data_IF_458069318165
#
_entry.id   IF_458069318165
#
_cell.length_a   1.000
_cell.length_b   1.000
_cell.length_c   1.000
_cell.angle_alpha   90.00
_cell.angle_beta   90.00
_cell.angle_gamma   90.00
#
_symmetry.space_group_name_H-M   'P 1'
#
loop_
_entity.id
_entity.type
_entity.pdbx_description
1 polymer ?
#
# COMPACT_ATOMS: atom_id res chain seq x y z
N UNK A 1 28.23 -32.48 19.38
CA UNK A 1 27.63 -31.43 19.95
C UNK A 1 27.04 -30.10 18.98
N UNK A 2 26.14 -29.97 18.26
CA UNK A 2 25.57 -29.25 17.41
C UNK A 2 25.01 -27.95 18.10
N UNK A 3 25.88 -27.30 17.39
CA UNK A 3 24.66 -26.07 18.07
C UNK A 3 23.82 -25.35 17.10
N UNK A 4 22.85 -25.43 17.45
CA UNK A 4 21.62 -24.60 16.77
C UNK A 4 21.51 -23.76 16.77
N UNK A 5 22.25 -22.65 15.70
CA UNK A 5 21.84 -20.75 15.62
C UNK A 5 19.96 -21.20 15.50
N UNK A 6 19.18 -20.19 16.47
CA UNK A 6 18.10 -20.63 16.35
C UNK A 6 18.39 -18.78 15.95
N UNK A 7 17.93 -18.67 14.43
CA UNK A 7 17.62 -17.48 13.70
C UNK A 7 16.40 -16.78 14.30
N UNK A 8 16.35 -16.00 15.69
CA UNK A 8 15.30 -15.53 15.74
C UNK A 8 15.05 -14.48 14.65
N UNK A 9 13.92 -14.95 13.83
CA UNK A 9 13.42 -13.57 12.92
C UNK A 9 12.84 -12.69 13.96
N UNK A 10 13.66 -11.60 14.55
CA UNK A 10 12.86 -10.40 14.22
C UNK A 10 11.82 -10.22 13.82
N UNK A 11 10.44 -10.47 14.25
CA UNK A 11 9.71 -9.94 13.38
C UNK A 11 9.68 -8.22 13.27
N UNK A 12 9.41 -7.55 12.23
CA UNK A 12 10.16 -6.38 12.09
C UNK A 12 8.54 -5.76 12.93
N UNK A 13 8.70 -4.72 14.04
CA UNK A 13 7.40 -4.18 14.66
C UNK A 13 6.66 -4.04 13.44
N UNK A 14 5.12 -4.59 14.14
CA UNK A 14 4.42 -4.00 13.16
C UNK A 14 4.05 -2.39 13.18
N UNK A 15 4.57 -2.09 11.54
CA UNK A 15 4.64 -0.46 12.18
C UNK A 15 3.58 -0.16 12.77
N UNK A 16 4.31 0.53 14.06
CA UNK A 16 2.95 1.67 14.70
C UNK A 16 1.56 1.92 14.07
N UNK A 17 0.40 0.61 14.34
CA UNK A 17 -1.08 1.17 14.47
C UNK A 17 -1.18 2.49 13.97
N UNK A 18 -0.55 3.43 14.08
CA UNK A 18 -0.84 5.49 14.50
C UNK A 18 -0.79 5.53 13.25
N UNK A 19 -0.03 4.87 12.49
CA UNK A 19 -0.21 6.05 10.60
C UNK A 19 -0.83 5.49 9.64
N UNK A 20 -0.55 4.07 9.40
CA UNK A 20 -1.39 3.25 8.58
C UNK A 20 -3.15 3.43 8.45
N UNK A 21 -3.92 3.25 9.27
CA UNK A 21 -5.25 3.68 8.65
C UNK A 21 -5.64 4.87 8.40
N UNK A 22 -4.87 5.89 8.85
CA UNK A 22 -5.06 7.23 8.27
C UNK A 22 -4.61 7.47 6.63
N UNK A 23 -3.43 6.89 6.81
CA UNK A 23 -3.30 6.83 5.22
C UNK A 23 -4.09 6.30 4.35
N UNK A 24 -4.24 5.03 4.53
CA UNK A 24 -5.34 4.40 3.58
C UNK A 24 -6.55 4.98 3.66
N UNK A 25 -7.10 5.33 4.67
CA UNK A 25 -8.46 6.48 4.39
C UNK A 25 -8.10 7.23 3.87
N UNK A 26 -7.27 8.33 3.91
CA UNK A 26 -6.86 9.56 2.82
C UNK A 26 -6.40 9.12 1.53
N UNK A 27 -6.12 8.00 1.01
CA UNK A 27 -5.96 7.25 -0.28
C UNK A 27 -7.39 6.95 -0.34
N UNK A 28 -8.25 6.42 -0.19
CA UNK A 28 -9.72 6.12 0.05
C UNK A 28 -10.60 7.51 -0.84
N UNK A 29 -10.44 8.30 0.56
CA UNK A 29 -11.13 9.56 0.22
C UNK A 29 -10.92 9.96 -1.45
N UNK A 30 -9.43 9.66 -1.50
CA UNK A 30 -9.07 11.11 -2.44
C UNK A 30 -9.44 10.01 -4.16
N UNK A 31 -9.09 8.80 -3.84
CA UNK A 31 -9.64 8.04 -5.36
C UNK A 31 -11.24 7.56 -5.31
N UNK A 32 -11.66 7.57 -4.68
CA UNK A 32 -13.00 7.51 -4.67
C UNK A 32 -14.12 7.68 -3.88
N UNK A 33 -13.74 8.80 -2.84
CA UNK A 33 -14.65 9.21 -1.81
C UNK A 33 -15.35 8.14 -1.01
N UNK A 34 -14.03 6.62 -0.75
CA UNK A 34 -14.52 5.97 0.33
C UNK A 34 -15.46 4.85 -0.64
N UNK A 35 -15.78 4.80 -1.62
CA UNK A 35 -17.02 3.92 -2.00
C UNK A 35 -16.34 2.42 -2.49
N UNK A 36 -16.67 1.69 -1.88
CA UNK A 36 -16.31 0.50 -2.24
C UNK A 36 -16.80 -0.40 -3.52
N UNK A 37 -17.68 0.24 -3.79
CA UNK A 37 -18.21 -0.14 -5.06
C UNK A 37 -17.70 0.45 -6.30
N UNK A 38 -17.35 1.33 -6.20
CA UNK A 38 -16.50 2.60 -7.10
C UNK A 38 -15.49 1.28 -8.63
N UNK A 39 -15.85 1.80 -9.55
CA UNK A 39 -15.20 1.19 -10.59
C UNK A 39 -15.02 2.28 -11.40
N UNK A 40 -13.39 2.30 -11.68
CA UNK A 40 -12.92 3.69 -12.61
C UNK A 40 -11.35 2.98 -13.12
N UNK A 41 -11.31 4.00 -14.26
CA UNK A 41 -10.18 3.71 -15.34
C UNK A 41 -11.07 2.85 -16.41
N UNK A 42 -11.95 2.68 -17.16
CA UNK A 42 -12.15 1.71 -17.99
C UNK A 42 -12.41 0.38 -17.10
N UNK A 43 -12.60 -0.31 -16.10
CA UNK A 43 -12.86 -1.09 -15.57
C UNK A 43 -11.74 -1.53 -14.77
N UNK A 44 -10.11 -1.27 -14.72
CA UNK A 44 -9.17 -1.53 -14.00
C UNK A 44 -9.01 -1.13 -12.98
N UNK A 45 -9.63 0.01 -12.59
CA UNK A 45 -9.77 0.29 -10.80
C UNK A 45 -10.35 0.28 -9.93
N UNK A 46 -10.68 -0.67 -9.23
CA UNK A 46 -11.43 -1.16 -8.57
C UNK A 46 -11.37 -0.69 -6.89
N UNK A 47 -12.73 -0.53 -6.44
CA UNK A 47 -12.90 -0.54 -5.40
C UNK A 47 -12.89 1.04 -4.55
N UNK A 48 -12.52 0.73 -3.11
CA UNK A 48 -12.49 2.15 -2.04
C UNK A 48 -11.00 2.86 -2.39
N UNK A 49 -10.25 1.80 -2.74
CA UNK A 49 -8.93 2.22 -3.14
C UNK A 49 -8.44 2.16 -4.31
N UNK A 50 -8.78 2.34 -5.39
CA UNK A 50 -8.97 1.84 -7.33
C UNK A 50 -7.75 1.21 -7.56
N UNK A 51 -7.46 0.28 -6.80
CA UNK A 51 -6.44 -0.53 -7.17
C UNK A 51 -6.67 -1.30 -8.16
N UNK A 52 -5.27 -0.90 -9.57
CA UNK A 52 -5.15 -1.32 -10.49
C UNK A 52 -4.82 -3.19 -10.27
N UNK A 53 -4.67 -4.15 -11.50
CA UNK A 53 -4.02 -5.28 -11.64
C UNK A 53 -2.89 -5.43 -10.90
N UNK A 54 -1.67 -4.59 -11.07
CA UNK A 54 -0.43 -4.66 -11.05
C UNK A 54 0.04 -4.00 -9.49
N UNK A 55 -0.96 -3.32 -9.09
CA UNK A 55 -1.00 -2.89 -7.64
C UNK A 55 -1.85 -4.28 -6.93
N UNK A 56 -2.30 -4.95 -7.11
CA UNK A 56 -3.54 -6.05 -6.92
C UNK A 56 -2.22 -7.04 -7.08
N UNK A 57 -1.34 -7.64 -7.74
CA UNK A 57 -0.25 -8.38 -8.03
C UNK A 57 0.34 -8.55 -7.44
N UNK A 58 1.37 -6.84 -6.97
CA UNK A 58 2.45 -6.95 -6.18
C UNK A 58 1.76 -7.18 -4.32
N UNK A 59 0.91 -6.43 -4.38
CA UNK A 59 -0.13 -6.72 -2.95
C UNK A 59 -0.01 -8.33 -3.06
N UNK A 60 -0.42 -9.58 -3.09
CA UNK A 60 -0.22 -10.87 -3.55
C UNK A 60 1.50 -11.11 -3.62
N UNK A 61 2.10 -10.79 -4.21
CA UNK A 61 3.21 -10.71 -4.00
C UNK A 61 3.86 -10.75 -2.90
N UNK A 62 4.07 -9.47 -2.09
CA UNK A 62 4.22 -9.45 -0.76
C UNK A 62 3.35 -10.01 0.31
N UNK A 63 1.94 -10.54 0.20
CA UNK A 63 1.28 -11.41 1.00
C UNK A 63 2.15 -12.71 0.78
N UNK A 64 2.37 -13.29 -0.81
CA UNK A 64 3.02 -14.65 -0.26
C UNK A 64 4.46 -14.58 0.49
N UNK A 65 5.16 -13.65 0.01
CA UNK A 65 6.50 -13.12 0.94
C UNK A 65 6.33 -13.45 2.55
N UNK A 66 5.22 -12.90 2.95
CA UNK A 66 4.36 -13.32 4.18
C UNK A 66 3.95 -14.37 4.58
N UNK A 67 3.98 -15.27 3.86
CA UNK A 67 3.56 -16.64 4.33
C UNK A 67 1.77 -16.76 4.39
N UNK A 68 0.94 -15.42 3.67
CA UNK A 68 0.00 -15.34 3.78
C UNK A 68 -0.56 -15.96 2.02
N UNK A 69 -1.87 -16.41 2.17
CA UNK A 69 -2.55 -16.89 0.54
C UNK A 69 -2.74 -15.74 -0.37
N UNK A 70 -2.46 -15.79 -1.59
CA UNK A 70 -2.94 -14.72 -2.32
C UNK A 70 -4.12 -14.49 -2.69
N UNK A 71 -5.34 -13.49 -2.73
CA UNK A 71 -6.28 -13.10 -2.84
C UNK A 71 -6.59 -13.02 -4.11
N UNK A 72 -7.83 -13.76 -4.81
CA UNK A 72 -8.65 -13.33 -6.40
C UNK A 72 -8.90 -12.12 -6.82
N UNK A 73 -8.02 -11.15 -7.82
CA UNK A 73 -9.37 -10.04 -7.73
C UNK A 73 -10.45 -9.75 -8.18
N UNK A 74 -10.79 -11.24 -8.58
CA UNK A 74 -12.28 -11.40 -8.73
C UNK A 74 -13.19 -11.08 -7.52
N UNK A 75 -12.34 -11.57 -6.36
CA UNK A 75 -13.05 -11.22 -5.40
C UNK A 75 -12.87 -9.71 -4.72
N UNK A 76 -12.82 -8.76 -5.30
CA UNK A 76 -13.06 -7.11 -5.10
C UNK A 76 -13.99 -6.22 -4.15
N UNK A 77 -15.41 -7.35 -4.60
CA UNK A 77 -16.20 -6.20 -4.15
C UNK A 77 -16.19 -7.22 -2.51
N UNK A 78 -15.93 -7.90 -2.14
CA UNK A 78 -15.93 -8.63 -0.89
C UNK A 78 -14.90 -7.34 0.03
N UNK A 79 -15.54 -6.56 1.20
CA UNK A 79 -14.93 -5.21 1.94
C UNK A 79 -13.26 -5.77 2.51
N UNK A 80 -13.27 -7.00 3.03
CA UNK A 80 -12.68 -7.50 3.65
C UNK A 80 -11.17 -7.86 2.54
N UNK A 81 -11.76 -8.42 2.03
CA UNK A 81 -10.38 -8.23 0.61
C UNK A 81 -9.90 -7.41 0.33
N UNK A 82 -10.98 -6.16 -0.24
CA UNK A 82 -10.13 -4.68 -0.58
C UNK A 82 -9.20 -4.53 0.63
N UNK A 83 -9.74 -4.50 2.02
CA UNK A 83 -9.01 -3.84 2.91
C UNK A 83 -7.32 -4.58 3.14
N UNK A 84 -7.47 -5.81 3.18
CA UNK A 84 -6.33 -6.70 3.19
C UNK A 84 -5.19 -6.91 2.21
N UNK A 85 -5.72 -6.46 0.56
CA UNK A 85 -5.10 -5.91 -0.34
C UNK A 85 -4.00 -4.40 -0.32
N UNK A 86 -5.02 -3.55 0.62
CA UNK A 86 -4.48 -2.10 0.33
C UNK A 86 -3.51 -2.41 1.84
N UNK A 87 -4.02 -2.74 2.99
CA UNK A 87 -2.95 -2.75 3.59
C UNK A 87 -1.27 -3.66 3.03
N UNK A 88 -1.69 -4.48 2.55
CA UNK A 88 -0.36 -5.41 1.77
C UNK A 88 0.36 -4.67 0.62
N UNK A 89 -0.57 -3.64 0.11
CA UNK A 89 0.20 -3.05 -1.17
C UNK A 89 0.77 -1.88 -0.25
N UNK A 90 0.51 -1.16 1.07
CA UNK A 90 1.11 -0.29 1.13
C UNK A 90 2.28 -0.51 1.67
N UNK A 91 2.40 -1.78 2.64
CA UNK A 91 3.40 -2.29 3.07
C UNK A 91 4.44 -2.75 2.17
N UNK A 92 3.75 -2.94 1.17
CA UNK A 92 4.79 -3.01 0.06
C UNK A 92 5.50 -1.82 -0.31
N UNK A 93 4.46 -0.45 -0.82
CA UNK A 93 5.45 0.37 -0.91
C UNK A 93 6.75 0.58 0.71
N UNK A 94 5.95 0.81 1.38
CA UNK A 94 7.06 0.67 2.79
C UNK A 94 7.98 0.31 2.75
N UNK A 95 8.24 -0.93 2.46
CA UNK A 95 9.54 -2.31 2.01
C UNK A 95 10.13 -1.09 1.42
N UNK A 96 9.85 -1.02 0.04
CA UNK A 96 9.97 -0.43 -1.25
C UNK A 96 10.86 0.75 -1.04
N UNK A 97 10.53 1.92 -0.32
CA UNK A 97 11.13 3.19 0.22
C UNK A 97 11.96 2.89 1.29
N UNK A 98 12.04 2.09 2.22
CA UNK A 98 13.04 2.16 2.78
C UNK A 98 13.88 1.05 2.31
N UNK A 99 13.73 0.71 0.88
CA UNK A 99 14.94 -0.24 0.49
C UNK A 99 15.93 0.81 -0.71
N UNK A 100 15.08 2.05 -0.72
CA UNK A 100 15.98 3.26 -1.38
C UNK A 100 16.18 4.31 -0.39
N UNK A 101 16.28 4.12 1.37
CA UNK A 101 16.80 4.87 1.88
C UNK A 101 15.73 6.08 2.44
N UNK A 102 14.60 6.00 2.34
CA UNK A 102 13.47 6.60 3.08
C UNK A 102 12.44 5.32 3.86
N UNK A 103 13.42 5.65 5.10
CA UNK A 103 13.10 4.35 6.33
C UNK A 103 11.72 5.20 7.13
N UNK A 104 11.64 6.49 7.34
CA UNK A 104 10.82 7.07 7.40
C UNK A 104 9.22 8.07 6.39
N UNK A 105 8.85 7.15 5.61
CA UNK A 105 8.34 7.68 4.48
C UNK A 105 7.06 8.62 4.70
N UNK A 106 6.90 9.62 4.37
CA UNK A 106 6.01 10.99 4.44
C UNK A 106 4.29 10.64 3.66
N UNK A 107 3.40 10.58 4.33
CA UNK A 107 2.05 10.42 3.56
C UNK A 107 2.02 10.83 2.11
N UNK A 108 3.00 11.69 1.92
CA UNK A 108 3.47 12.79 0.46
C UNK A 108 3.73 11.60 -0.34
N UNK A 109 4.84 11.02 0.21
CA UNK A 109 6.02 9.77 -0.74
C UNK A 109 5.34 8.52 -0.68
N UNK A 110 4.32 7.82 0.34
CA UNK A 110 3.29 7.00 -0.06
C UNK A 110 2.35 7.04 -0.80
N UNK A 111 1.95 8.22 -1.02
CA UNK A 111 0.94 8.61 -2.08
C UNK A 111 1.36 8.51 -3.41
N UNK A 112 2.76 8.91 -3.91
CA UNK A 112 3.16 8.98 -4.52
C UNK A 112 3.15 7.64 -5.17
N UNK A 113 3.80 6.99 -4.52
CA UNK A 113 3.64 5.22 -5.56
C UNK A 113 2.64 4.44 -5.10
N UNK A 114 1.55 5.14 -4.36
CA UNK A 114 0.57 4.57 -4.88
C UNK A 114 -0.30 4.83 -5.85
N UNK A 115 -0.22 5.96 -6.63
CA UNK A 115 -0.82 6.59 -7.94
C UNK A 115 0.28 6.24 -8.92
N UNK A 116 1.19 6.42 -9.03
CA UNK A 116 2.05 6.44 -9.81
C UNK A 116 3.21 5.33 -9.95
N UNK A 117 2.71 4.80 -9.07
CA UNK A 117 3.92 3.18 -9.28
C UNK A 117 4.95 3.99 -8.01
N UNK A 118 6.34 3.10 -8.02
CA UNK A 118 7.10 3.01 -6.89
C UNK A 118 8.41 3.82 -8.02
N UNK A 119 8.49 2.92 -8.77
CA UNK A 119 9.19 3.21 -10.56
C UNK A 119 9.42 4.58 -10.68
N UNK A 120 7.95 5.29 -10.62
CA UNK A 120 7.46 6.80 -11.65
C UNK A 120 8.01 7.33 -10.23
N UNK A 121 7.57 7.55 -8.81
CA UNK A 121 7.60 8.09 -7.90
C UNK A 121 9.47 8.59 -7.77
N UNK A 122 9.88 7.39 -7.75
CA UNK A 122 11.38 7.20 -7.43
C UNK A 122 11.81 8.46 -9.14
N UNK A 123 11.78 7.61 -9.47
CA UNK A 123 12.39 8.71 -11.04
C UNK A 123 11.88 10.42 -10.98
N UNK A 124 10.86 10.78 -9.75
CA UNK A 124 10.64 12.59 -9.88
C UNK A 124 11.44 12.74 -8.58
N UNK A 125 12.20 11.68 -8.36
CA UNK A 125 12.74 12.54 -6.65
C UNK A 125 11.84 12.22 -5.52
N UNK A 126 10.90 11.59 -5.45
CA UNK A 126 9.62 11.50 -4.78
C UNK A 126 9.17 13.48 -4.58
N UNK A 127 9.02 13.86 -5.78
CA UNK A 127 8.26 15.31 -5.66
C UNK A 127 7.09 15.43 -5.24
N UNK A 128 6.56 16.38 -4.25
CA UNK A 128 5.07 16.70 -4.67
C UNK A 128 3.99 16.79 -5.54
N UNK A 129 2.73 15.89 -5.99
CA UNK A 129 1.98 16.52 -6.91
C UNK A 129 0.69 17.08 -6.36
N UNK A 130 -0.26 17.33 -7.67
CA UNK A 130 -1.45 17.95 -6.63
C UNK A 130 -2.68 16.42 -5.64
N UNK A 131 -2.45 15.32 -6.02
CA UNK A 131 -2.63 14.10 -5.62
C UNK A 131 -2.16 13.82 -4.28
N UNK A 132 -0.85 14.04 -4.17
CA UNK A 132 0.09 13.11 -2.90
C UNK A 132 0.09 14.24 -2.10
N UNK A 133 -0.22 15.79 -2.74
CA UNK A 133 -0.44 16.91 -1.32
C UNK A 133 -2.00 16.62 -0.77
N UNK A 134 -2.69 16.39 -1.25
CA UNK A 134 -4.33 16.12 -0.70
C UNK A 134 -4.22 14.80 -0.08
N UNK A 135 -3.68 13.79 -0.62
CA UNK A 135 -3.79 12.68 0.02
C UNK A 135 -3.59 12.96 1.76
N UNK A 136 -1.55 13.77 1.61
CA UNK A 136 -0.90 14.20 2.96
C UNK A 136 -2.08 15.34 3.75
N UNK A 137 -2.69 16.10 3.33
CA UNK A 137 -3.55 17.11 3.92
C UNK A 137 -4.79 15.80 4.86
N UNK A 138 -5.11 15.49 3.97
CA UNK A 138 -6.54 14.27 4.66
C UNK A 138 -5.81 13.39 5.49
N UNK A 139 -4.54 12.76 5.64
CA UNK A 139 -3.92 11.70 6.89
C UNK A 139 -3.15 12.26 7.93
N UNK A 140 -2.87 14.06 7.72
CA UNK A 140 -2.68 14.50 8.66
C UNK A 140 -3.75 15.37 9.73
N UNK A 141 -5.14 15.03 9.36
CA UNK A 141 -6.15 15.20 10.26
C UNK A 141 -6.38 14.02 11.27
#
# INVERSE_FOLDING_TARGET
>A
MKLSILFAIAAAPLLAETGAPKILRAIAIVESGEDPHAVGDSGRALGAWQMHPEAWQGANTFRKAQGLPALSRAKWRHPGVQEAMAKAFLSLIQTRLAGAGVVRPTPSQIALCWNMGFAGAKARGFRPTAYSTRVARLANL
#
